data_IF_320826736171
#
_entry.id   IF_320826736171
#
_cell.length_a   1.000
_cell.length_b   1.000
_cell.length_c   1.000
_cell.angle_alpha   90.00
_cell.angle_beta   90.00
_cell.angle_gamma   90.00
#
_symmetry.space_group_name_H-M   'P 1'
#
loop_
_entity.id
_entity.type
_entity.pdbx_description
1 polymer ?
#
# COMPACT_ATOMS: atom_id res chain seq x y z
N UNK A 1 -28.97 -15.15 57.22
CA UNK A 1 -27.27 -15.43 57.17
C UNK A 1 -26.65 -15.78 55.76
N UNK A 2 -26.30 -14.73 55.47
CA UNK A 2 -25.25 -14.70 54.58
C UNK A 2 -24.54 -16.01 53.35
N UNK A 3 -24.44 -15.93 52.39
CA UNK A 3 -23.22 -16.71 51.60
C UNK A 3 -24.07 -17.36 50.11
N UNK A 4 -23.19 -17.32 48.77
CA UNK A 4 -22.19 -15.97 48.28
C UNK A 4 -22.31 -16.47 46.94
N UNK A 5 -22.09 -15.21 46.54
CA UNK A 5 -22.39 -15.63 44.92
C UNK A 5 -20.44 -15.95 44.19
N UNK A 6 -20.50 -17.35 43.99
CA UNK A 6 -19.00 -17.19 43.50
C UNK A 6 -19.27 -16.66 41.70
N UNK A 7 -18.91 -15.84 41.29
CA UNK A 7 -18.64 -15.85 39.45
C UNK A 7 -17.66 -16.12 40.00
N UNK A 8 -16.91 -17.07 38.94
CA UNK A 8 -15.63 -17.87 38.16
C UNK A 8 -15.57 -16.63 37.18
N UNK A 9 -14.71 -15.44 37.31
CA UNK A 9 -13.76 -14.93 36.13
C UNK A 9 -13.12 -15.69 35.43
N UNK A 10 -13.14 -16.66 34.66
CA UNK A 10 -12.47 -16.80 33.52
C UNK A 10 -11.67 -15.78 32.70
N UNK A 11 -10.00 -15.68 33.42
CA UNK A 11 -9.62 -14.94 32.71
C UNK A 11 -9.66 -15.91 31.51
N UNK A 12 -10.00 -14.86 30.10
CA UNK A 12 -10.13 -15.08 28.68
C UNK A 12 -8.57 -15.35 28.50
N UNK A 13 -7.31 -16.32 28.15
CA UNK A 13 -6.35 -16.38 27.97
C UNK A 13 -6.44 -15.16 26.17
N UNK A 14 -5.85 -14.48 26.85
CA UNK A 14 -5.12 -13.52 25.78
C UNK A 14 -4.17 -14.67 24.53
N UNK A 15 -5.10 -15.35 23.56
CA UNK A 15 -4.29 -15.57 22.75
C UNK A 15 -3.90 -14.62 21.93
N UNK A 16 -2.31 -14.41 22.27
CA UNK A 16 -1.15 -13.50 21.29
C UNK A 16 -1.41 -13.93 19.59
N UNK A 17 -2.89 -12.57 19.48
CA UNK A 17 -2.67 -12.84 18.37
C UNK A 17 -1.81 -12.52 17.36
N UNK A 18 -1.64 -13.94 16.29
CA UNK A 18 -0.55 -14.25 15.50
C UNK A 18 0.40 -12.95 14.83
N UNK A 19 1.61 -12.86 15.49
CA UNK A 19 2.64 -11.62 14.62
C UNK A 19 2.18 -11.53 13.09
N UNK A 20 1.76 -10.38 13.12
CA UNK A 20 0.75 -9.80 11.87
C UNK A 20 2.69 -9.65 10.96
N UNK A 21 3.85 -9.43 11.43
CA UNK A 21 5.13 -9.32 10.96
C UNK A 21 5.33 -10.62 10.01
N UNK A 22 5.68 -10.02 8.68
CA UNK A 22 6.25 -10.42 7.38
C UNK A 22 6.05 -10.46 6.25
N UNK A 23 6.51 -11.19 5.05
CA UNK A 23 6.12 -10.63 4.26
C UNK A 23 4.75 -10.52 3.28
N UNK A 24 4.60 -9.61 2.71
CA UNK A 24 3.34 -8.89 2.04
C UNK A 24 3.50 -8.40 0.56
N UNK A 25 2.86 -9.31 -0.45
CA UNK A 25 2.85 -8.46 -1.79
C UNK A 25 1.32 -8.02 -2.12
N UNK A 26 1.30 -6.42 -2.92
CA UNK A 26 0.49 -5.81 -3.14
C UNK A 26 -0.01 -5.40 -4.31
N UNK A 27 -0.79 -5.98 -5.21
CA UNK A 27 -1.23 -5.68 -6.74
C UNK A 27 -2.15 -4.55 -6.61
N UNK A 28 -1.88 -3.64 -7.31
CA UNK A 28 -2.74 -2.17 -7.76
C UNK A 28 -2.97 -2.16 -9.04
N UNK A 29 -4.36 -2.08 -9.27
CA UNK A 29 -4.93 -1.74 -11.18
C UNK A 29 -5.72 0.14 -10.42
N UNK A 30 -4.66 1.02 -11.14
CA UNK A 30 -5.37 2.20 -11.00
C UNK A 30 -5.52 2.96 -12.51
N UNK A 31 -6.21 4.18 -11.99
CA UNK A 31 -6.36 5.27 -13.23
C UNK A 31 -6.20 6.80 -12.74
N UNK A 32 -5.13 7.61 -13.51
CA UNK A 32 -5.16 9.07 -13.12
C UNK A 32 -6.59 9.40 -13.41
N UNK A 33 -6.77 10.29 -11.74
CA UNK A 33 -7.28 11.10 -11.56
C UNK A 33 -7.36 12.70 -11.67
N UNK A 34 -5.89 13.09 -12.03
CA UNK A 34 -5.27 13.99 -12.11
C UNK A 34 -3.86 13.97 -12.73
N UNK A 35 -3.29 15.42 -13.00
CA UNK A 35 -1.66 15.28 -13.58
C UNK A 35 -0.97 15.07 -12.29
N UNK A 36 -1.43 14.66 -11.13
CA UNK A 36 -0.23 13.76 -10.35
C UNK A 36 -1.61 12.94 -9.42
N UNK A 37 -2.31 12.72 -9.68
CA UNK A 37 -3.34 11.60 -8.81
C UNK A 37 -3.81 10.84 -9.44
N UNK A 38 -3.90 9.87 -8.99
CA UNK A 38 -4.63 8.26 -9.02
C UNK A 38 -5.45 7.45 -8.10
N UNK A 39 -6.29 7.03 -8.41
CA UNK A 39 -6.76 6.05 -7.66
C UNK A 39 -7.36 4.44 -8.41
N UNK A 40 -7.32 3.94 -7.43
CA UNK A 40 -7.92 2.46 -7.91
C UNK A 40 -8.01 1.49 -6.76
N UNK A 41 -7.62 -0.04 -7.35
CA UNK A 41 -8.10 -0.44 -6.21
C UNK A 41 -6.85 -1.43 -5.82
N UNK A 42 -6.63 -2.29 -4.91
CA UNK A 42 -5.43 -3.18 -4.16
C UNK A 42 -5.99 -4.53 -4.07
N UNK A 43 -5.08 -5.36 -3.90
CA UNK A 43 -5.01 -6.69 -3.03
C UNK A 43 -3.74 -6.89 -2.64
N UNK A 44 -4.05 -7.21 -1.49
CA UNK A 44 -2.88 -7.56 -0.11
C UNK A 44 -2.78 -9.30 0.08
N UNK A 45 -1.25 -9.82 -0.16
CA UNK A 45 -1.35 -11.42 0.36
C UNK A 45 -0.30 -11.37 0.95
N UNK A 46 0.46 -12.64 1.73
CA UNK A 46 1.25 -12.86 2.38
C UNK A 46 0.77 -13.05 4.16
N UNK A 47 1.49 -12.28 4.84
CA UNK A 47 1.46 -12.49 6.12
C UNK A 47 0.46 -11.50 6.90
N UNK A 48 -0.18 -10.79 5.64
CA UNK A 48 -1.78 -10.04 5.62
C UNK A 48 -2.21 -10.03 4.66
N UNK A 49 -3.93 -10.22 4.54
CA UNK A 49 -4.41 -10.07 3.66
C UNK A 49 -5.81 -9.49 3.96
N UNK A 50 -5.81 -8.32 2.45
CA UNK A 50 -6.73 -7.08 2.61
C UNK A 50 -7.03 -6.84 0.95
N UNK A 51 -8.29 -6.28 1.06
CA UNK A 51 -8.26 -5.40 -0.30
C UNK A 51 -9.13 -4.04 -0.12
N UNK A 52 -9.27 -3.48 -1.09
CA UNK A 52 -9.99 -2.35 -1.38
C UNK A 52 -9.46 -1.53 -2.23
N UNK A 53 -9.84 0.03 -1.83
CA UNK A 53 -9.03 0.90 -2.63
C UNK A 53 -8.31 1.65 -1.97
N UNK A 54 -7.25 2.50 -3.53
CA UNK A 54 -5.89 3.34 -3.12
C UNK A 54 -6.21 4.97 -4.01
N UNK A 55 -5.78 5.54 -3.22
CA UNK A 55 -5.68 6.49 -3.53
C UNK A 55 -3.74 7.05 -3.83
N UNK A 56 -3.35 7.55 -4.38
CA UNK A 56 -2.01 8.01 -4.93
C UNK A 56 -1.87 9.83 -5.23
N UNK A 57 -0.81 10.61 -4.36
CA UNK A 57 -0.43 11.81 -5.29
C UNK A 57 1.54 11.36 -5.58
N UNK A 58 1.86 11.99 -6.76
CA UNK A 58 2.67 11.95 -7.27
C UNK A 58 3.70 13.44 -7.17
N UNK A 59 5.01 13.39 -6.55
CA UNK A 59 5.69 14.37 -7.73
C UNK A 59 6.77 14.11 -8.76
N UNK A 60 6.81 14.49 -9.87
CA UNK A 60 7.83 14.45 -10.54
C UNK A 60 9.38 14.99 -10.40
N UNK A 61 10.46 14.75 -10.11
CA UNK A 61 11.45 15.64 -10.17
C UNK A 61 12.04 15.76 -11.34
N UNK A 62 11.35 15.82 -12.51
CA UNK A 62 11.91 16.27 -13.55
C UNK A 62 10.88 16.63 -14.74
N UNK A 63 10.61 17.20 -16.15
CA UNK A 63 9.81 16.59 -17.24
C UNK A 63 9.91 15.42 -17.94
N UNK A 64 8.28 15.12 -18.21
CA UNK A 64 8.32 14.20 -18.47
C UNK A 64 8.52 13.58 -20.07
N UNK A 65 8.99 14.69 -20.51
CA UNK A 65 9.59 14.60 -21.43
C UNK A 65 11.00 13.86 -21.80
N UNK A 66 11.91 13.89 -20.79
CA UNK A 66 13.10 13.18 -20.03
C UNK A 66 12.86 12.59 -19.11
N UNK A 67 13.11 11.43 -20.67
CA UNK A 67 13.80 9.87 -19.75
C UNK A 67 14.74 9.02 -19.13
N UNK A 68 15.31 9.49 -17.71
CA UNK A 68 14.03 8.70 -17.05
C UNK A 68 13.61 9.80 -15.78
N UNK A 69 12.70 9.81 -15.50
CA UNK A 69 11.69 11.09 -14.41
C UNK A 69 11.97 9.95 -13.44
N UNK A 70 12.46 10.82 -12.31
CA UNK A 70 12.59 10.41 -10.87
C UNK A 70 11.22 11.13 -10.27
N UNK A 71 10.41 10.09 -9.30
CA UNK A 71 9.36 10.41 -8.73
C UNK A 71 9.41 10.53 -7.44
N UNK A 72 8.56 10.88 -6.04
CA UNK A 72 8.04 10.33 -5.20
C UNK A 72 6.71 10.55 -4.97
N UNK A 73 5.87 9.67 -4.22
CA UNK A 73 4.61 9.61 -4.50
C UNK A 73 4.08 8.93 -2.68
N UNK A 74 3.13 9.54 -2.48
CA UNK A 74 2.44 9.14 -1.01
C UNK A 74 1.00 8.22 -1.58
N UNK A 75 0.82 7.00 -1.25
CA UNK A 75 -0.40 6.31 -1.45
C UNK A 75 -1.19 5.74 -0.06
N UNK A 76 -2.43 6.26 -0.17
CA UNK A 76 -2.96 5.24 0.61
C UNK A 76 -3.97 3.94 -0.19
N UNK A 77 -3.59 3.06 1.03
CA UNK A 77 -4.70 1.81 0.96
C UNK A 77 -5.81 1.93 2.32
N UNK A 78 -6.96 2.10 1.35
CA UNK A 78 -8.27 2.01 2.33
C UNK A 78 -8.54 0.10 2.41
N UNK A 79 -8.40 -0.72 3.20
CA UNK A 79 -8.93 -2.43 3.14
C UNK A 79 -10.17 -2.38 4.59
N UNK A 80 -10.54 -2.89 4.42
CA UNK A 80 -11.47 -3.38 5.86
C UNK A 80 -10.61 -3.27 7.40
N UNK A 81 -9.22 -4.00 7.20
CA UNK A 81 -8.63 -4.18 8.32
C UNK A 81 -8.02 -2.69 8.54
N UNK A 82 -8.35 -1.48 8.05
CA UNK A 82 -8.30 0.16 8.61
C UNK A 82 -7.08 0.75 6.79
N UNK A 83 -6.82 1.70 7.36
CA UNK A 83 -5.99 2.30 6.66
C UNK A 83 -4.14 2.03 6.24
N UNK A 84 -3.45 1.99 5.61
CA UNK A 84 -2.26 1.80 5.43
C UNK A 84 -1.66 2.89 4.18
N UNK A 85 -0.57 3.94 4.99
CA UNK A 85 -0.43 5.01 3.95
C UNK A 85 1.39 4.45 3.90
N UNK A 86 1.73 4.72 2.87
CA UNK A 86 3.13 4.32 2.68
C UNK A 86 3.53 5.61 1.60
N UNK A 87 4.91 5.78 1.93
CA UNK A 87 5.38 6.64 0.94
C UNK A 87 6.92 6.19 0.45
N UNK A 88 7.21 6.00 -1.06
CA UNK A 88 8.13 5.85 -1.84
C UNK A 88 8.91 6.78 -2.66
N UNK A 89 9.78 6.28 -3.17
CA UNK A 89 10.07 6.95 -4.85
C UNK A 89 10.70 5.72 -5.98
N UNK A 90 10.59 6.25 -6.77
CA UNK A 90 10.69 5.51 -7.79
C UNK A 90 10.86 6.19 -9.14
N UNK A 91 11.00 5.54 -10.24
CA UNK A 91 11.83 6.12 -11.55
C UNK A 91 11.06 5.46 -12.57
N UNK A 92 10.37 6.92 -13.31
CA UNK A 92 9.24 6.19 -14.31
C UNK A 92 10.44 6.27 -15.63
N UNK A 93 10.25 5.19 -16.14
CA UNK A 93 10.96 4.42 -17.45
C UNK A 93 9.86 4.93 -18.80
N UNK A 94 10.10 5.82 -20.03
CA UNK A 94 9.59 5.76 -20.89
C UNK A 94 9.82 4.92 -21.68
N UNK A 95 8.89 3.41 -22.48
CA UNK A 95 9.11 2.67 -23.77
C UNK A 95 9.01 3.40 -24.89
N UNK A 96 7.38 4.30 -25.22
CA UNK A 96 7.43 4.73 -26.07
C UNK A 96 6.58 6.10 -25.26
N UNK A 97 5.75 7.35 -26.35
CA UNK A 97 5.02 7.86 -25.87
C UNK A 97 3.45 8.30 -25.11
N UNK A 98 3.61 6.46 -24.94
CA UNK A 98 2.12 6.13 -24.24
C UNK A 98 2.44 4.72 -23.26
N UNK A 99 3.51 4.42 -23.37
CA UNK A 99 3.98 3.36 -22.15
C UNK A 99 5.41 3.85 -21.95
N UNK A 100 5.21 3.77 -20.45
CA UNK A 100 6.24 3.28 -19.24
C UNK A 100 6.29 2.09 -18.20
N UNK A 101 7.34 1.78 -18.31
CA UNK A 101 7.58 1.10 -16.57
C UNK A 101 8.14 1.95 -15.24
N UNK A 102 8.16 1.63 -14.17
CA UNK A 102 8.10 2.32 -12.68
C UNK A 102 8.78 1.51 -12.29
N UNK A 103 9.87 1.49 -11.04
CA UNK A 103 11.25 0.76 -10.65
C UNK A 103 11.08 1.66 -9.52
N UNK A 104 11.33 1.31 -8.12
CA UNK A 104 11.38 2.02 -6.72
C UNK A 104 11.61 1.13 -5.06
N UNK A 105 11.63 2.14 -4.58
CA UNK A 105 10.90 1.66 -3.11
C UNK A 105 9.98 2.33 -2.68
N UNK A 106 9.36 1.51 -1.31
CA UNK A 106 8.62 2.22 -0.37
C UNK A 106 9.08 1.68 1.24
N UNK A 107 8.10 2.75 2.22
CA UNK A 107 8.25 2.61 3.41
C UNK A 107 6.32 2.74 4.08
N UNK A 108 6.41 2.73 5.25
CA UNK A 108 5.45 2.36 5.49
C UNK A 108 5.60 3.95 5.96
N UNK A 109 4.25 4.63 6.46
CA UNK A 109 4.30 6.44 7.05
C UNK A 109 3.39 6.25 7.97
N UNK A 110 2.40 5.45 8.15
CA UNK A 110 1.58 5.25 8.81
C UNK A 110 0.59 4.30 9.17
N UNK A 111 -0.43 3.82 9.44
CA UNK A 111 -1.36 2.46 9.72
C UNK A 111 -2.38 3.09 10.72
N UNK A 112 -3.80 2.56 10.45
CA UNK A 112 -4.72 2.49 11.56
C UNK A 112 -5.55 1.54 11.39
N UNK A 113 -6.21 1.02 12.64
CA UNK A 113 -6.82 -0.33 12.75
C UNK A 113 -5.90 -1.60 13.04
N UNK A 114 -5.75 -2.77 12.65
CA UNK A 114 -4.73 -3.45 12.14
C UNK A 114 -3.72 -3.49 11.62
N UNK A 115 -3.26 -2.17 10.62
CA UNK A 115 -2.43 -1.40 11.08
C UNK A 115 -1.62 -0.81 11.90
N UNK A 116 -2.05 -0.53 13.05
CA UNK A 116 -1.19 0.68 13.99
C UNK A 116 -0.39 0.31 14.39
N UNK A 117 0.69 1.19 14.62
CA UNK A 117 2.31 0.35 14.53
C UNK A 117 2.60 0.30 13.99
N UNK A 118 2.25 -0.19 12.95
CA UNK A 118 2.76 -1.27 11.67
C UNK A 118 4.26 -0.66 11.17
N UNK A 119 5.54 -0.73 10.93
CA UNK A 119 6.29 -0.56 10.06
C UNK A 119 6.72 -1.32 9.23
N UNK A 120 7.26 -0.72 7.91
CA UNK A 120 7.40 -2.06 6.87
C UNK A 120 8.13 -1.20 5.25
N UNK A 121 9.14 -1.95 4.73
CA UNK A 121 9.37 -1.91 3.79
C UNK A 121 9.80 -2.40 2.37
N UNK A 122 10.04 -2.21 1.15
CA UNK A 122 10.24 -2.84 0.20
C UNK A 122 10.29 -2.28 -1.20
N UNK A 123 9.99 -3.02 -2.37
CA UNK A 123 10.60 -2.34 -3.61
C UNK A 123 9.16 -1.87 -4.34
N UNK A 124 8.69 -1.17 -5.11
CA UNK A 124 8.07 -1.56 -6.62
C UNK A 124 8.48 -1.77 -7.45
N UNK A 125 7.37 -1.83 -8.51
CA UNK A 125 7.43 -2.11 -9.95
C UNK A 125 6.22 -2.10 -10.56
N UNK A 126 6.16 -1.61 -11.75
CA UNK A 126 4.73 -1.66 -12.65
C UNK A 126 4.75 -0.94 -14.10
N UNK A 127 3.66 -1.28 -14.64
CA UNK A 127 3.67 -0.39 -16.14
C UNK A 127 2.59 1.08 -16.03
N UNK A 128 2.63 2.17 -16.66
CA UNK A 128 1.73 2.68 -16.98
C UNK A 128 1.54 2.86 -18.51
N UNK A 129 -0.21 2.50 -19.02
CA UNK A 129 -0.59 3.61 -20.46
C UNK A 129 -1.27 4.51 -20.12
N UNK A 130 -0.18 5.74 -20.89
CA UNK A 130 -0.76 7.07 -21.43
C UNK A 130 -2.13 7.03 -22.38
N UNK A 131 -1.36 5.94 -23.32
CA UNK A 131 -2.84 5.56 -24.58
C UNK A 131 -4.38 5.54 -24.04
N UNK A 132 -4.46 5.28 -22.62
CA UNK A 132 -6.00 4.32 -22.46
C UNK A 132 -6.86 5.82 -22.04
N UNK A 133 -8.04 5.78 -22.14
CA UNK A 133 -8.98 6.72 -21.46
C UNK A 133 -9.92 6.98 -20.56
N UNK A 134 -9.66 7.49 -19.11
CA UNK A 134 -7.92 7.62 -18.51
C UNK A 134 -7.00 6.81 -18.52
N UNK A 135 -5.68 7.42 -18.28
CA UNK A 135 -4.63 6.82 -18.65
C UNK A 135 -4.75 5.63 -17.36
N UNK A 136 -3.95 4.40 -17.52
CA UNK A 136 -3.90 3.96 -16.31
C UNK A 136 -2.55 3.34 -16.22
N UNK A 137 -2.69 1.93 -15.13
CA UNK A 137 -1.30 1.86 -14.75
C UNK A 137 -1.49 0.76 -13.47
N UNK A 138 -0.81 -0.40 -13.63
CA UNK A 138 -0.55 -1.81 -12.75
C UNK A 138 0.99 -1.69 -11.99
N UNK A 139 0.86 -1.69 -10.35
CA UNK A 139 1.87 -1.83 -9.49
C UNK A 139 1.36 -3.00 -8.91
N UNK A 140 2.79 -3.66 -9.17
CA UNK A 140 3.38 -4.60 -7.75
C UNK A 140 4.34 -3.93 -6.11
N UNK A 141 3.71 -4.00 -5.22
CA UNK A 141 4.60 -3.95 -4.41
C UNK A 141 5.07 -5.16 -3.52
N UNK A 142 6.45 -5.32 -3.55
CA UNK A 142 6.85 -6.83 -2.82
C UNK A 142 7.76 -5.90 -1.15
N UNK A 143 7.70 -6.69 0.01
CA UNK A 143 8.06 -6.18 1.18
C UNK A 143 7.72 -6.73 1.89
N UNK A 144 7.84 -6.56 3.71
CA UNK A 144 7.95 -7.19 4.35
C UNK A 144 6.67 -6.04 5.40
N UNK A 145 6.12 -6.23 6.36
CA UNK A 145 5.50 -5.35 7.64
C UNK A 145 5.74 -5.79 8.98
N UNK A 146 6.48 -5.29 9.52
CA UNK A 146 6.81 -5.42 11.27
C UNK A 146 5.58 -4.71 12.28
N UNK A 147 5.74 -5.01 13.23
CA UNK A 147 4.98 -4.90 14.18
C UNK A 147 5.73 -4.51 15.34
#
# INVERSE_FOLDING_TARGET
>A
MISATSLAVACSDDATAPDPSGPVTIAIAQSLTGQTTSAGAFTMTGSRADSGSTTEELTFGGPLTQSPVPLTYVRTLTGKQGTLTVRGSATLTFSSQTAATLAGTWTVEKGTGAYANTTGTGTITGSANFGATPPTGTLTYAGRLDR
#
